data_IF_740604116245
#
_entry.id   IF_740604116245
#
_cell.length_a   1.000
_cell.length_b   1.000
_cell.length_c   1.000
_cell.angle_alpha   90.00
_cell.angle_beta   90.00
_cell.angle_gamma   90.00
#
_symmetry.space_group_name_H-M   'P 1'
#
loop_
_entity.id
_entity.type
_entity.pdbx_description
1 polymer ?
#
# COMPACT_ATOMS: atom_id res chain seq x y z
N UNK A 1 -5.74 15.85 -88.78
CA UNK A 1 -7.30 16.27 -88.97
C UNK A 1 -7.19 16.42 -87.48
N UNK A 2 -7.76 17.58 -87.28
CA UNK A 2 -8.30 18.85 -87.33
C UNK A 2 -9.41 18.93 -85.95
N UNK A 3 -8.65 19.52 -85.09
CA UNK A 3 -9.15 20.90 -84.82
C UNK A 3 -10.48 21.34 -84.44
N UNK A 4 -10.97 22.44 -83.76
CA UNK A 4 -11.99 23.22 -83.26
C UNK A 4 -13.08 23.36 -82.55
N UNK A 5 -13.03 23.59 -80.92
CA UNK A 5 -12.89 24.88 -80.54
C UNK A 5 -14.24 26.19 -80.83
N UNK A 6 -14.88 26.10 -79.79
CA UNK A 6 -15.67 27.62 -79.81
C UNK A 6 -15.07 27.84 -78.11
N UNK A 7 -14.44 29.00 -77.91
CA UNK A 7 -14.18 29.91 -76.99
C UNK A 7 -15.36 31.51 -77.41
N UNK A 8 -15.95 31.77 -76.64
CA UNK A 8 -16.45 33.07 -76.68
C UNK A 8 -17.56 33.46 -75.89
N UNK A 9 -17.47 33.97 -74.74
CA UNK A 9 -16.60 35.78 -74.19
C UNK A 9 -18.07 36.27 -73.07
N UNK A 10 -17.17 37.16 -72.23
CA UNK A 10 -17.30 38.04 -71.36
C UNK A 10 -17.72 39.06 -71.32
N UNK A 11 -18.85 39.12 -70.09
CA UNK A 11 -19.01 41.11 -69.70
C UNK A 11 -18.88 40.75 -68.32
N UNK A 12 -18.64 41.69 -67.37
CA UNK A 12 -17.71 42.48 -66.59
C UNK A 12 -19.12 43.70 -66.49
N UNK A 13 -19.04 44.13 -65.65
CA UNK A 13 -19.42 45.61 -64.71
C UNK A 13 -20.53 46.14 -63.36
N UNK A 14 -19.57 45.98 -62.48
CA UNK A 14 -19.71 46.84 -61.59
C UNK A 14 -20.82 47.91 -61.84
N UNK A 15 -21.95 48.26 -60.80
CA UNK A 15 -22.39 49.55 -60.41
C UNK A 15 -23.15 49.25 -58.96
N UNK A 16 -22.39 49.93 -58.05
CA UNK A 16 -23.22 50.97 -56.69
C UNK A 16 -24.32 51.62 -56.61
N UNK A 17 -25.13 51.25 -55.31
CA UNK A 17 -25.96 52.48 -55.00
C UNK A 17 -26.92 52.28 -55.05
N UNK A 18 -28.37 52.90 -53.70
CA UNK A 18 -29.44 52.45 -53.74
C UNK A 18 -30.08 51.69 -52.87
N UNK A 19 -30.00 51.82 -51.50
CA UNK A 19 -31.00 52.49 -50.46
C UNK A 19 -32.02 52.50 -50.28
N UNK A 20 -32.30 52.10 -48.89
CA UNK A 20 -33.60 51.93 -48.06
C UNK A 20 -35.25 50.78 -48.49
N UNK A 21 -35.86 50.19 -47.31
CA UNK A 21 -37.22 50.06 -47.01
C UNK A 21 -37.32 48.16 -47.24
N UNK A 22 -37.63 47.75 -46.53
CA UNK A 22 -38.57 47.59 -45.44
C UNK A 22 -37.97 46.43 -44.59
N UNK A 23 -37.33 46.51 -43.38
CA UNK A 23 -38.08 45.59 -41.67
C UNK A 23 -38.97 45.39 -41.20
N UNK A 24 -40.12 44.45 -41.11
CA UNK A 24 -40.77 44.40 -40.74
C UNK A 24 -40.37 43.44 -39.38
N UNK A 25 -40.27 44.44 -37.81
CA UNK A 25 -40.21 43.74 -36.58
C UNK A 25 -40.98 43.16 -35.94
N UNK A 26 -40.46 42.56 -35.19
CA UNK A 26 -41.63 41.13 -34.32
C UNK A 26 -41.39 39.62 -35.18
N UNK A 27 -41.25 39.00 -34.16
CA UNK A 27 -40.40 39.04 -32.82
C UNK A 27 -39.64 37.42 -33.45
N UNK A 28 -38.77 36.99 -32.16
CA UNK A 28 -38.34 37.15 -30.32
C UNK A 28 -37.06 36.56 -30.15
N UNK A 29 -37.05 36.85 -28.62
CA UNK A 29 -35.91 36.91 -28.08
C UNK A 29 -34.76 35.53 -27.95
N UNK A 30 -33.22 35.98 -27.33
CA UNK A 30 -32.49 35.14 -26.32
C UNK A 30 -31.66 34.66 -27.62
N UNK A 31 -30.62 35.13 -27.62
CA UNK A 31 -29.51 34.05 -28.26
C UNK A 31 -28.12 34.98 -27.67
N UNK A 32 -27.54 35.51 -26.59
CA UNK A 32 -26.00 35.70 -26.17
C UNK A 32 -25.89 35.48 -24.98
N UNK A 33 -26.75 35.20 -24.18
CA UNK A 33 -26.22 34.47 -22.41
C UNK A 33 -26.51 33.30 -22.50
N UNK A 34 -27.22 32.33 -23.41
CA UNK A 34 -27.32 30.96 -23.14
C UNK A 34 -25.75 30.54 -23.50
N UNK A 35 -25.28 31.09 -24.90
CA UNK A 35 -24.03 30.16 -24.98
C UNK A 35 -22.82 30.64 -24.07
N UNK A 36 -22.93 31.79 -23.89
CA UNK A 36 -21.96 31.91 -22.69
C UNK A 36 -21.94 31.37 -21.52
N UNK A 37 -23.28 30.89 -21.06
CA UNK A 37 -23.25 30.04 -20.10
C UNK A 37 -22.99 28.69 -19.66
N UNK A 38 -23.42 27.50 -20.99
CA UNK A 38 -22.99 26.66 -21.74
C UNK A 38 -21.16 26.67 -21.59
N UNK A 39 -20.58 27.40 -21.82
CA UNK A 39 -19.08 27.19 -22.36
C UNK A 39 -18.61 27.61 -20.74
N UNK A 40 -19.37 28.56 -19.34
CA UNK A 40 -18.61 28.67 -18.61
C UNK A 40 -18.61 27.57 -18.07
N UNK A 41 -19.77 26.74 -17.75
CA UNK A 41 -20.06 25.41 -17.25
C UNK A 41 -19.29 24.22 -17.86
N UNK A 42 -19.13 24.16 -18.96
CA UNK A 42 -18.06 23.10 -19.37
C UNK A 42 -16.42 23.24 -18.97
N UNK A 43 -16.37 24.92 -19.04
CA UNK A 43 -14.95 24.97 -18.46
C UNK A 43 -14.97 24.32 -17.08
N UNK A 44 -15.98 25.23 -16.16
CA UNK A 44 -15.84 24.67 -14.62
C UNK A 44 -15.57 23.07 -14.72
N UNK A 45 -16.56 22.09 -15.73
CA UNK A 45 -16.05 20.74 -15.47
C UNK A 45 -14.41 20.34 -15.68
N UNK A 46 -14.35 20.90 -16.67
CA UNK A 46 -13.08 20.32 -17.27
C UNK A 46 -12.43 21.22 -16.14
N UNK A 47 -11.99 21.51 -15.57
CA UNK A 47 -11.46 22.09 -14.37
C UNK A 47 -11.46 21.09 -13.28
N UNK A 48 -12.87 20.63 -12.83
CA UNK A 48 -13.21 19.56 -12.17
C UNK A 48 -12.53 18.16 -12.53
N UNK A 49 -12.85 18.01 -14.17
CA UNK A 49 -12.23 16.71 -14.17
C UNK A 49 -10.46 16.88 -13.88
N UNK A 50 -9.99 17.59 -14.84
CA UNK A 50 -8.85 17.98 -14.41
C UNK A 50 -7.90 17.65 -12.93
N UNK A 51 -8.51 18.24 -11.68
CA UNK A 51 -8.66 18.07 -10.60
C UNK A 51 -8.57 16.56 -10.20
N UNK A 52 -9.58 15.69 -10.59
CA UNK A 52 -9.47 14.23 -10.16
C UNK A 52 -8.42 13.59 -10.69
N UNK A 53 -8.17 13.94 -12.11
CA UNK A 53 -6.77 13.10 -12.91
C UNK A 53 -5.78 13.21 -12.09
N UNK A 54 -5.50 14.44 -11.39
CA UNK A 54 -3.84 14.32 -10.56
C UNK A 54 -4.27 13.81 -8.83
N UNK A 55 -5.01 12.69 -8.85
CA UNK A 55 -4.77 11.94 -7.53
C UNK A 55 -4.06 10.91 -8.27
N UNK A 56 -3.23 10.90 -9.08
CA UNK A 56 -2.36 9.43 -9.66
C UNK A 56 -1.56 9.26 -8.66
N UNK A 57 -1.85 8.89 -7.33
CA UNK A 57 -1.14 8.42 -6.06
C UNK A 57 0.40 7.43 -6.45
N UNK A 58 1.82 9.10 -6.29
CA UNK A 58 2.86 7.87 -6.24
C UNK A 58 2.85 7.24 -5.44
N UNK A 59 2.94 5.84 -5.75
CA UNK A 59 3.25 4.78 -5.32
C UNK A 59 4.67 4.83 -5.07
N UNK A 60 5.08 4.51 -4.17
CA UNK A 60 6.46 4.05 -3.50
C UNK A 60 7.01 3.80 -4.41
N UNK A 61 8.13 4.01 -5.01
CA UNK A 61 9.25 3.43 -6.11
C UNK A 61 9.53 1.25 -5.35
N UNK A 62 9.52 0.90 -6.18
CA UNK A 62 10.30 -0.70 -5.57
C UNK A 62 11.16 -0.36 -4.39
N UNK A 63 12.33 0.33 -4.78
CA UNK A 63 13.75 0.86 -3.47
C UNK A 63 12.91 1.09 -2.47
N UNK A 64 12.05 1.94 -2.63
CA UNK A 64 11.45 2.77 -1.21
C UNK A 64 10.83 1.63 -0.13
N UNK A 65 10.14 0.93 -1.32
CA UNK A 65 9.42 -0.14 -0.21
C UNK A 65 9.97 -1.42 0.40
N UNK A 66 11.33 -1.33 -0.60
CA UNK A 66 12.23 -2.37 0.05
C UNK A 66 12.75 -1.99 1.52
N UNK A 67 13.30 -0.69 1.22
CA UNK A 67 13.69 0.03 2.36
C UNK A 67 12.98 0.18 3.62
N UNK A 68 11.77 0.30 3.33
CA UNK A 68 10.40 0.01 4.51
C UNK A 68 10.68 -0.97 5.58
N UNK A 69 10.62 -1.99 3.98
CA UNK A 69 10.01 -3.43 4.85
C UNK A 69 11.70 -4.19 5.51
N UNK A 70 12.69 -3.87 4.63
CA UNK A 70 13.61 -4.36 5.21
C UNK A 70 14.08 -3.49 6.57
N UNK A 71 13.70 -2.25 6.89
CA UNK A 71 13.75 -1.80 7.77
C UNK A 71 12.94 -2.32 9.27
N UNK A 72 11.85 -2.79 9.13
CA UNK A 72 11.35 -3.52 10.39
C UNK A 72 11.75 -5.01 10.72
N UNK A 73 11.85 -5.53 9.25
CA UNK A 73 12.29 -6.74 9.63
C UNK A 73 13.78 -6.69 10.37
N UNK A 74 14.63 -5.97 10.08
CA UNK A 74 16.11 -5.95 10.88
C UNK A 74 15.75 -5.53 12.40
N UNK A 75 14.99 -4.58 12.45
CA UNK A 75 13.77 -4.42 13.79
C UNK A 75 14.14 -5.27 14.76
N UNK A 76 12.83 -6.21 13.80
CA UNK A 76 12.66 -7.35 14.72
C UNK A 76 13.77 -8.20 14.99
N UNK A 77 14.40 -8.20 14.37
CA UNK A 77 15.91 -9.37 14.22
C UNK A 77 16.61 -9.01 15.53
N UNK A 78 17.18 -7.75 15.83
CA UNK A 78 17.79 -6.83 16.36
C UNK A 78 17.25 -7.10 18.49
N UNK A 79 15.75 -7.64 17.85
CA UNK A 79 15.00 -7.65 19.82
C UNK A 79 15.47 -9.33 19.90
N UNK A 80 16.24 -9.73 19.35
CA UNK A 80 16.53 -11.02 20.27
C UNK A 80 18.10 -10.69 20.76
N UNK A 81 19.07 -9.84 20.33
CA UNK A 81 19.92 -9.79 20.88
C UNK A 81 19.82 -8.39 22.06
N UNK A 82 18.68 -8.06 22.41
CA UNK A 82 18.25 -6.85 23.17
C UNK A 82 18.27 -7.63 24.51
N UNK A 83 17.78 -9.04 24.87
CA UNK A 83 17.49 -9.28 25.78
C UNK A 83 18.00 -10.93 26.38
N UNK A 84 19.00 -11.20 25.59
CA UNK A 84 19.05 -12.92 25.07
C UNK A 84 19.71 -13.37 26.32
N UNK A 85 20.53 -12.30 27.34
CA UNK A 85 21.07 -13.05 28.66
C UNK A 85 19.79 -13.40 29.63
N UNK A 86 18.31 -12.86 29.37
CA UNK A 86 17.48 -12.64 30.67
C UNK A 86 16.11 -13.72 30.12
N UNK A 87 15.96 -14.74 30.43
CA UNK A 87 14.71 -15.60 30.74
C UNK A 87 13.93 -15.85 31.53
N UNK A 88 13.53 -14.80 32.49
CA UNK A 88 12.28 -14.50 32.82
C UNK A 88 10.84 -14.31 31.87
N UNK A 89 9.68 -14.96 33.25
CA UNK A 89 8.44 -14.84 32.49
C UNK A 89 8.37 -13.07 31.84
N UNK A 90 8.71 -11.90 32.89
CA UNK A 90 8.46 -10.65 32.52
C UNK A 90 9.37 -10.31 30.97
N UNK A 91 10.03 -10.23 31.29
CA UNK A 91 11.47 -10.04 29.77
C UNK A 91 10.98 -10.87 28.64
N UNK A 92 10.51 -12.28 29.01
CA UNK A 92 9.55 -13.29 27.75
C UNK A 92 8.53 -12.52 27.32
N UNK A 93 7.68 -11.98 28.13
CA UNK A 93 6.46 -11.13 27.59
C UNK A 93 6.96 -10.06 26.99
N UNK A 94 7.53 -9.37 27.58
CA UNK A 94 7.79 -7.95 26.70
C UNK A 94 8.66 -8.52 25.59
N UNK A 95 9.17 -9.48 25.22
CA UNK A 95 9.83 -9.90 23.92
C UNK A 95 8.75 -10.18 23.13
N UNK A 96 7.56 -11.20 23.45
CA UNK A 96 6.72 -11.22 22.87
C UNK A 96 5.71 -10.14 22.35
N UNK A 97 5.46 -9.20 22.90
CA UNK A 97 4.85 -8.02 22.90
C UNK A 97 5.49 -7.31 21.52
N UNK A 98 6.79 -7.19 21.99
CA UNK A 98 7.60 -6.46 20.92
C UNK A 98 7.87 -6.93 19.31
N UNK A 99 7.43 -8.44 19.28
CA UNK A 99 7.70 -9.48 17.75
C UNK A 99 6.00 -8.80 17.70
N UNK A 100 5.03 -8.64 18.07
CA UNK A 100 3.79 -8.21 18.01
C UNK A 100 3.50 -6.79 16.90
N UNK A 101 4.30 -5.92 18.01
CA UNK A 101 4.30 -4.89 17.36
C UNK A 101 5.17 -4.49 15.93
N UNK A 102 6.26 -5.31 15.63
CA UNK A 102 6.70 -5.70 14.79
C UNK A 102 5.71 -6.20 13.38
N UNK A 103 4.99 -6.78 14.31
CA UNK A 103 3.93 -8.02 13.10
C UNK A 103 3.12 -6.75 12.16
N UNK A 104 2.39 -5.92 13.02
CA UNK A 104 1.56 -4.68 13.55
C UNK A 104 1.98 -3.84 12.49
N UNK A 105 2.92 -3.20 12.87
CA UNK A 105 4.05 -2.61 12.03
C UNK A 105 4.50 -2.80 10.59
N UNK A 106 4.58 -3.92 10.39
CA UNK A 106 4.82 -4.85 8.99
C UNK A 106 3.38 -4.68 7.90
N UNK A 107 2.27 -5.09 8.94
CA UNK A 107 0.95 -5.39 8.35
C UNK A 107 0.43 -3.93 7.78
N UNK A 108 0.88 -2.72 8.75
CA UNK A 108 0.36 -1.58 8.17
C UNK A 108 0.89 -0.70 7.23
N UNK A 109 2.81 -1.13 6.52
CA UNK A 109 3.03 -1.14 5.45
C UNK A 109 2.65 -1.16 4.20
N UNK A 110 2.04 -0.44 3.51
CA UNK A 110 1.67 0.15 2.41
C UNK A 110 2.38 -0.31 0.85
N UNK A 111 2.57 -1.93 1.08
CA UNK A 111 2.84 -2.16 0.03
C UNK A 111 2.19 -2.54 -1.12
N UNK A 112 2.85 -1.79 -2.49
CA UNK A 112 1.95 -1.84 -3.68
C UNK A 112 2.63 -3.33 -4.68
N UNK A 113 4.12 -3.28 -4.60
CA UNK A 113 4.81 -3.97 -5.33
C UNK A 113 4.50 -5.39 -4.94
N UNK A 114 3.60 -6.34 -5.98
CA UNK A 114 3.63 -7.50 -5.96
C UNK A 114 4.17 -8.45 -5.36
N UNK A 115 5.40 -8.78 -5.43
CA UNK A 115 6.46 -9.61 -5.26
C UNK A 115 6.79 -8.92 -3.55
N UNK A 116 6.96 -8.07 -3.33
CA UNK A 116 7.09 -8.00 -2.01
C UNK A 116 5.84 -7.95 -0.79
N UNK A 117 4.69 -7.90 -1.60
CA UNK A 117 3.05 -8.20 -0.93
C UNK A 117 2.95 -9.67 -0.61
N UNK A 118 3.90 -10.59 -1.51
CA UNK A 118 3.88 -12.49 -1.20
C UNK A 118 4.59 -12.50 0.04
N UNK A 119 5.69 -11.72 0.23
CA UNK A 119 6.78 -11.40 1.42
C UNK A 119 5.88 -11.10 2.40
N UNK A 120 5.76 -9.93 2.65
CA UNK A 120 4.63 -9.31 3.91
C UNK A 120 3.81 -10.17 4.32
N UNK A 121 2.76 -10.60 3.88
CA UNK A 121 2.10 -11.26 4.81
C UNK A 121 2.24 -12.84 5.66
N UNK A 122 3.40 -13.65 4.78
CA UNK A 122 3.97 -14.48 5.61
C UNK A 122 4.51 -14.22 6.71
N UNK A 123 5.69 -13.05 6.77
CA UNK A 123 6.66 -12.70 7.34
C UNK A 123 5.94 -11.48 8.55
N UNK A 124 4.71 -11.06 8.30
CA UNK A 124 3.71 -10.88 9.61
C UNK A 124 3.20 -12.33 10.10
N UNK A 125 2.86 -13.16 9.70
CA UNK A 125 2.49 -14.44 10.29
C UNK A 125 3.63 -15.04 11.09
N UNK A 126 4.94 -15.13 10.40
CA UNK A 126 5.79 -15.58 11.49
C UNK A 126 6.13 -14.58 12.50
N UNK A 127 6.03 -13.53 12.08
CA UNK A 127 6.73 -12.61 13.21
C UNK A 127 5.35 -12.89 14.88
N UNK A 128 4.04 -12.79 14.36
CA UNK A 128 2.58 -13.02 15.05
C UNK A 128 3.11 -14.44 15.71
N UNK A 129 3.51 -15.31 14.75
CA UNK A 129 3.70 -17.06 15.94
C UNK A 129 4.90 -16.87 16.60
N UNK A 130 6.16 -16.20 16.39
CA UNK A 130 7.05 -16.17 16.79
C UNK A 130 6.65 -15.18 18.71
N UNK A 131 5.46 -14.40 18.33
CA UNK A 131 4.60 -13.50 19.73
C UNK A 131 4.24 -14.43 20.21
N UNK A 132 3.47 -15.25 19.58
CA UNK A 132 2.86 -16.23 20.66
C UNK A 132 3.17 -17.16 21.33
N UNK A 133 4.14 -18.01 20.62
CA UNK A 133 5.43 -18.88 21.30
C UNK A 133 5.77 -18.68 21.96
N UNK A 134 6.36 -17.02 21.96
CA UNK A 134 7.00 -16.44 23.59
C UNK A 134 6.31 -15.98 24.43
N UNK A 135 4.69 -15.43 24.12
CA UNK A 135 3.25 -15.10 24.96
C UNK A 135 3.22 -16.57 25.87
N UNK A 136 3.40 -17.83 25.42
CA UNK A 136 3.02 -19.16 26.04
C UNK A 136 4.28 -19.57 26.87
N UNK A 137 5.50 -19.50 26.64
CA UNK A 137 6.67 -19.65 27.28
C UNK A 137 6.83 -19.05 28.77
N UNK A 138 6.32 -17.72 28.24
CA UNK A 138 6.38 -16.39 29.41
C UNK A 138 4.93 -16.77 30.26
N UNK A 139 3.75 -17.40 29.74
CA UNK A 139 2.62 -17.87 30.98
C UNK A 139 3.46 -19.11 31.60
N UNK A 140 4.23 -19.91 30.72
CA UNK A 140 4.73 -21.28 31.39
C UNK A 140 5.51 -20.90 32.75
N UNK A 141 6.57 -20.24 32.21
CA UNK A 141 7.64 -19.74 33.21
C UNK A 141 6.70 -19.08 34.81
N UNK A 142 5.67 -18.70 34.18
CA UNK A 142 5.18 -17.92 35.45
C UNK A 142 4.09 -18.84 36.22
N UNK A 143 3.76 -20.09 35.70
CA UNK A 143 3.24 -21.03 36.04
C UNK A 143 3.97 -21.89 37.18
N UNK A 144 5.73 -22.21 36.23
CA UNK A 144 6.57 -22.64 36.91
C UNK A 144 6.98 -22.07 38.29
N UNK A 145 6.99 -21.03 38.52
CA UNK A 145 7.57 -20.05 39.30
C UNK A 145 6.37 -20.08 40.64
N UNK A 146 5.31 -20.25 40.29
CA UNK A 146 3.81 -20.19 41.36
C UNK A 146 3.65 -21.56 41.81
N UNK A 147 4.35 -22.51 41.22
CA UNK A 147 4.29 -23.65 41.27
C UNK A 147 4.44 -24.48 43.37
N UNK A 148 4.03 -24.54 44.28
CA UNK A 148 4.44 -25.19 45.43
C UNK A 148 5.69 -26.36 45.09
N UNK A 149 6.29 -27.12 46.12
CA UNK A 149 7.10 -28.18 46.33
C UNK A 149 6.41 -29.49 46.87
N UNK A 150 4.79 -29.31 46.72
CA UNK A 150 4.57 -30.40 46.55
C UNK A 150 4.50 -31.84 45.51
N UNK A 151 3.50 -32.58 45.88
CA UNK A 151 3.99 -33.50 44.50
C UNK A 151 3.16 -33.17 43.16
N UNK A 152 1.33 -32.03 43.29
CA UNK A 152 0.97 -31.62 42.80
C UNK A 152 1.50 -30.26 41.85
N UNK A 153 2.43 -29.56 42.88
CA UNK A 153 3.22 -28.85 42.49
C UNK A 153 4.92 -29.49 41.52
N UNK A 154 4.96 -30.14 41.78
CA UNK A 154 6.07 -30.71 41.33
C UNK A 154 5.77 -31.22 39.47
N UNK A 155 4.37 -31.99 39.52
CA UNK A 155 3.43 -32.49 38.16
C UNK A 155 3.43 -30.85 37.53
N UNK A 156 2.96 -29.60 38.21
CA UNK A 156 2.59 -28.50 37.67
C UNK A 156 4.32 -27.58 36.91
N UNK A 157 5.48 -27.83 37.45
CA UNK A 157 6.94 -27.36 36.98
C UNK A 157 7.19 -28.77 35.99
N UNK A 158 6.96 -29.59 35.80
CA UNK A 158 7.04 -31.25 34.84
C UNK A 158 6.08 -30.46 33.68
N UNK A 159 4.93 -30.05 33.67
CA UNK A 159 4.25 -29.91 32.46
C UNK A 159 4.67 -28.17 32.32
N UNK A 160 4.65 -27.43 32.98
CA UNK A 160 5.50 -25.93 32.61
C UNK A 160 6.75 -26.18 31.55
N UNK A 161 8.06 -27.12 32.05
CA UNK A 161 8.89 -27.16 31.47
C UNK A 161 8.41 -28.23 29.75
N UNK A 162 7.59 -28.93 29.74
CA UNK A 162 7.46 -29.61 28.83
C UNK A 162 6.34 -28.28 27.51
N UNK A 163 5.98 -27.74 28.00
CA UNK A 163 5.32 -26.74 27.66
C UNK A 163 6.39 -25.21 26.64
N UNK A 164 7.11 -25.04 28.37
CA UNK A 164 8.37 -24.31 27.38
C UNK A 164 8.79 -24.53 26.49
N UNK A 165 9.25 -26.16 25.96
CA UNK A 165 10.10 -27.08 24.95
C UNK A 165 9.33 -26.59 23.82
N UNK A 166 7.61 -27.13 24.15
CA UNK A 166 7.03 -27.04 22.82
C UNK A 166 6.66 -26.10 21.99
N UNK A 167 6.58 -24.55 22.80
CA UNK A 167 6.46 -23.42 22.63
C UNK A 167 7.91 -22.84 21.98
N UNK A 168 9.05 -22.97 22.61
CA UNK A 168 10.05 -22.90 22.17
C UNK A 168 10.32 -23.39 21.05
N UNK A 169 9.98 -25.27 20.00
CA UNK A 169 10.18 -25.10 19.08
C UNK A 169 9.51 -24.75 18.10
N UNK A 170 8.22 -24.27 18.65
CA UNK A 170 6.82 -23.61 17.61
C UNK A 170 8.10 -21.82 17.50
N UNK A 171 8.72 -21.56 18.64
CA UNK A 171 9.22 -19.82 18.11
C UNK A 171 10.40 -20.11 16.94
N UNK A 172 10.81 -21.09 17.38
CA UNK A 172 11.99 -21.28 16.37
C UNK A 172 11.91 -21.62 14.85
N UNK A 173 11.01 -22.47 15.22
CA UNK A 173 9.93 -23.11 13.32
C UNK A 173 9.64 -22.00 12.74
N UNK A 174 9.27 -20.41 13.90
CA UNK A 174 8.66 -19.42 12.98
C UNK A 174 9.89 -18.24 12.70
N UNK A 175 10.76 -18.42 13.77
CA UNK A 175 12.27 -17.93 13.14
C UNK A 175 12.64 -18.59 11.94
N UNK A 176 12.97 -19.53 11.81
CA UNK A 176 13.50 -20.33 10.73
C UNK A 176 12.41 -19.47 9.16
N UNK A 177 11.57 -19.63 9.03
CA UNK A 177 10.35 -19.32 8.26
C UNK A 177 10.89 -17.46 7.98
N UNK A 178 10.71 -17.15 8.99
CA UNK A 178 11.33 -15.53 9.01
C UNK A 178 12.65 -15.38 8.03
N UNK A 179 13.01 -15.91 8.43
CA UNK A 179 15.18 -16.37 7.76
C UNK A 179 14.89 -16.21 6.72
N UNK A 180 13.90 -17.21 6.28
CA UNK A 180 13.45 -17.68 4.96
C UNK A 180 13.29 -16.72 4.21
N UNK A 181 11.96 -15.73 4.49
CA UNK A 181 11.44 -14.63 4.10
C UNK A 181 12.37 -13.66 4.02
N UNK A 182 13.20 -13.47 4.98
CA UNK A 182 14.54 -12.22 5.09
C UNK A 182 15.15 -12.50 3.88
N UNK A 183 15.47 -13.67 3.69
CA UNK A 183 16.41 -14.22 2.62
C UNK A 183 15.38 -13.57 1.34
N UNK A 184 14.53 -14.07 0.98
CA UNK A 184 13.92 -13.92 -0.43
C UNK A 184 13.62 -12.28 -0.09
N UNK A 185 13.31 -11.57 0.54
CA UNK A 185 13.26 -10.38 0.58
C UNK A 185 14.41 -9.33 0.13
N UNK A 186 15.47 -9.61 0.81
CA UNK A 186 17.21 -9.52 0.13
C UNK A 186 17.40 -9.39 -0.41
N UNK A 187 16.96 -10.39 -1.22
CA UNK A 187 17.44 -11.08 -2.97
C UNK A 187 16.57 -10.19 -3.95
N UNK A 188 15.43 -10.22 -3.58
CA UNK A 188 14.70 -9.32 -4.43
C UNK A 188 14.89 -8.19 -4.24
N UNK A 189 15.07 -7.57 -3.20
CA UNK A 189 15.88 -6.24 -2.93
C UNK A 189 16.82 -5.41 -3.68
N UNK A 190 18.19 -6.38 -3.84
CA UNK A 190 18.85 -6.56 -4.66
C UNK A 190 18.98 -6.59 -6.39
N UNK A 191 18.26 -7.47 -6.64
CA UNK A 191 17.79 -8.07 -8.12
C UNK A 191 17.55 -6.30 -9.10
N UNK A 192 17.73 -5.48 -8.86
CA UNK A 192 17.25 -4.48 -9.80
C UNK A 192 18.07 -3.27 -9.00
N UNK A 193 19.16 -3.25 -8.92
CA UNK A 193 20.31 -2.04 -8.61
C UNK A 193 21.38 -2.21 -9.90
#
# INVERSE_FOLDING_TARGET
MSQLNRKSTIDNRQSSDALYDKIPESTFFCNRGFMYFFRKQIAILLIVVACCTLTVSCSDSRAVQCTKFTKIVNKGNALIDVDKDRNDAATTDNLAKNFNLIANELEALRITDPTLKEIQKPSVKSFQEISQALGDISKSLQAGNLASTSIEGREQIQTAQADIIRAGQQANQAAANQDALTSKLINYCKSNR
#
